data_IF_690345722815
#
_entry.id   IF_690345722815
#
_cell.length_a   1.000
_cell.length_b   1.000
_cell.length_c   1.000
_cell.angle_alpha   90.00
_cell.angle_beta   90.00
_cell.angle_gamma   90.00
#
_symmetry.space_group_name_H-M   'P 1'
#
loop_
_entity.id
_entity.type
_entity.pdbx_description
1 polymer ?
#
# COMPACT_ATOMS: atom_id res chain seq x y z
N UNK A 1 15.80 -13.24 -7.58
CA UNK A 1 15.27 -14.33 -6.73
C UNK A 1 13.86 -14.07 -5.66
N UNK A 2 14.63 -13.28 -4.89
CA UNK A 2 13.88 -12.52 -3.52
C UNK A 2 12.10 -11.91 -3.75
N UNK A 3 11.97 -11.39 -4.61
CA UNK A 3 11.02 -10.70 -5.18
C UNK A 3 9.41 -12.18 -5.39
N UNK A 4 10.08 -13.33 -5.97
CA UNK A 4 9.24 -14.24 -6.36
C UNK A 4 8.88 -14.72 -5.00
N UNK A 5 9.54 -15.16 -3.52
CA UNK A 5 9.32 -15.75 -2.78
C UNK A 5 8.47 -14.68 -1.88
N UNK A 6 8.83 -13.50 -2.06
CA UNK A 6 7.87 -12.79 -1.54
C UNK A 6 6.50 -12.39 -1.71
N UNK A 7 6.27 -12.76 -3.07
CA UNK A 7 5.31 -13.15 -3.75
C UNK A 7 3.92 -13.57 -3.44
N UNK A 8 4.96 -15.05 -3.59
CA UNK A 8 4.52 -16.55 -3.07
C UNK A 8 3.36 -16.70 -1.74
N UNK A 9 4.43 -16.20 -0.89
CA UNK A 9 4.61 -15.85 0.90
C UNK A 9 2.92 -15.05 0.89
N UNK A 10 2.74 -14.29 -0.07
CA UNK A 10 1.59 -13.17 0.04
C UNK A 10 0.58 -13.83 -0.85
N UNK A 11 0.96 -14.47 -2.02
CA UNK A 11 0.19 -15.44 -2.33
C UNK A 11 -0.67 -16.63 -1.66
N UNK A 12 -0.11 -17.00 -0.61
CA UNK A 12 -0.41 -18.10 0.24
C UNK A 12 -1.47 -17.53 1.20
N UNK A 13 -1.56 -16.57 2.11
CA UNK A 13 -1.93 -15.41 3.02
C UNK A 13 -3.63 -15.84 2.99
N UNK A 14 -3.96 -15.21 1.42
CA UNK A 14 -5.28 -15.06 1.01
C UNK A 14 -6.19 -16.35 0.66
N UNK A 15 -5.52 -17.63 0.25
CA UNK A 15 -6.43 -18.99 -0.34
C UNK A 15 -6.72 -19.74 1.40
N UNK A 16 -7.61 -18.95 2.00
CA UNK A 16 -8.53 -19.93 3.03
C UNK A 16 -9.36 -20.68 1.98
N UNK A 17 -9.00 -21.86 0.79
CA UNK A 17 -9.28 -22.92 0.74
C UNK A 17 -8.45 -24.29 1.06
N UNK A 18 -8.76 -25.30 2.53
CA UNK A 18 -9.00 -26.71 2.09
C UNK A 18 -7.85 -27.30 1.59
N UNK A 19 -7.14 -28.31 2.51
CA UNK A 19 -6.41 -29.31 1.74
C UNK A 19 -7.04 -30.11 0.84
N UNK A 20 -6.52 -30.32 -0.22
CA UNK A 20 -7.08 -30.98 -1.45
C UNK A 20 -5.96 -31.66 -1.74
N UNK A 21 -5.79 -33.08 -1.34
CA UNK A 21 -4.94 -34.08 -1.73
C UNK A 21 -5.08 -34.43 -3.15
N UNK A 22 -3.55 -35.44 -3.51
CA UNK A 22 -3.28 -35.74 -5.19
C UNK A 22 -2.51 -34.74 -6.08
N UNK A 23 -1.60 -35.09 -6.56
CA UNK A 23 -0.08 -35.78 -6.40
C UNK A 23 0.72 -35.36 -6.86
N UNK A 24 2.12 -35.60 -5.93
CA UNK A 24 3.34 -35.64 -5.81
C UNK A 24 4.08 -36.06 -4.53
N UNK A 25 4.49 -37.05 -4.62
CA UNK A 25 4.55 -37.85 -3.18
C UNK A 25 5.64 -37.56 -2.59
N UNK A 26 6.43 -36.27 -2.98
CA UNK A 26 7.48 -35.40 -2.31
C UNK A 26 7.49 -34.56 -2.35
N UNK A 27 7.07 -33.21 -2.93
CA UNK A 27 7.21 -32.17 -2.58
C UNK A 27 5.70 -31.99 -1.75
N UNK A 28 4.90 -32.44 -1.84
CA UNK A 28 3.47 -32.15 -1.13
C UNK A 28 3.60 -32.30 0.40
N UNK A 29 3.99 -32.99 0.63
CA UNK A 29 4.43 -33.17 2.09
C UNK A 29 5.13 -32.07 2.40
N UNK A 30 6.92 -31.33 1.72
CA UNK A 30 7.10 -30.28 1.84
C UNK A 30 6.90 -28.74 2.00
N UNK A 31 5.38 -28.88 1.21
CA UNK A 31 4.57 -27.52 0.46
C UNK A 31 3.33 -27.61 2.49
N UNK A 32 2.62 -28.97 2.28
CA UNK A 32 2.00 -28.54 3.48
C UNK A 32 2.54 -28.68 4.19
N UNK A 33 3.72 -29.14 4.64
CA UNK A 33 4.65 -28.95 6.20
C UNK A 33 4.45 -26.94 6.28
N UNK A 34 4.97 -26.79 5.03
CA UNK A 34 5.24 -25.13 5.18
C UNK A 34 4.04 -24.18 5.12
N UNK A 35 3.23 -25.10 4.48
CA UNK A 35 1.18 -24.16 4.45
C UNK A 35 1.17 -24.70 6.15
N UNK A 36 1.15 -25.72 6.69
CA UNK A 36 0.57 -25.89 7.90
C UNK A 36 1.49 -24.63 8.93
N UNK A 37 3.01 -24.48 8.77
CA UNK A 37 3.64 -23.97 9.46
C UNK A 37 3.44 -22.31 9.24
N UNK A 38 3.21 -21.80 8.35
CA UNK A 38 2.74 -20.49 8.07
C UNK A 38 1.73 -20.15 8.24
N UNK A 39 0.53 -20.74 8.29
CA UNK A 39 -1.07 -20.39 9.22
C UNK A 39 -0.95 -20.73 10.44
N UNK A 40 0.09 -21.90 11.25
CA UNK A 40 0.03 -21.57 12.37
C UNK A 40 1.29 -20.14 13.07
N UNK A 41 1.61 -20.15 12.36
CA UNK A 41 2.81 -19.03 13.27
C UNK A 41 2.42 -17.54 12.82
N UNK A 42 2.35 -16.04 14.14
CA UNK A 42 1.26 -15.61 14.32
C UNK A 42 2.04 -14.36 13.18
N UNK A 43 0.98 -13.29 13.11
CA UNK A 43 1.46 -12.25 12.09
C UNK A 43 2.69 -11.49 12.16
N UNK A 44 3.64 -11.91 13.44
CA UNK A 44 4.78 -11.15 13.41
C UNK A 44 5.46 -11.94 12.78
N UNK A 45 5.65 -13.26 12.65
CA UNK A 45 6.85 -13.85 11.62
C UNK A 45 6.74 -14.07 9.99
N UNK A 46 5.00 -13.30 9.80
CA UNK A 46 5.39 -13.41 8.01
C UNK A 46 5.44 -11.34 7.90
N UNK A 47 5.24 -10.71 9.12
CA UNK A 47 5.48 -9.64 8.90
C UNK A 47 7.60 -9.20 8.69
N UNK A 48 7.97 -9.63 10.22
CA UNK A 48 9.15 -10.02 9.70
C UNK A 48 10.06 -10.43 8.33
N UNK A 49 9.47 -11.62 8.04
CA UNK A 49 10.35 -12.05 6.11
C UNK A 49 9.69 -10.95 5.09
N UNK A 50 8.69 -10.29 5.40
CA UNK A 50 8.01 -9.13 4.29
C UNK A 50 8.97 -7.53 4.64
N UNK A 51 9.65 -7.71 5.81
CA UNK A 51 10.06 -6.61 6.44
C UNK A 51 11.24 -6.00 5.10
N UNK A 52 11.69 -4.86 4.58
CA UNK A 52 12.55 -4.67 3.98
C UNK A 52 13.26 -2.89 4.28
N UNK A 53 14.46 -2.94 4.18
CA UNK A 53 14.92 -1.50 4.14
C UNK A 53 14.66 -0.87 2.67
N UNK A 54 13.80 0.19 2.76
CA UNK A 54 13.31 0.98 1.25
C UNK A 54 15.03 2.18 1.58
N UNK A 55 15.03 2.55 0.59
CA UNK A 55 16.06 4.04 0.98
C UNK A 55 15.14 5.01 0.67
N UNK A 56 15.77 6.21 1.67
CA UNK A 56 14.91 7.37 2.43
C UNK A 56 13.72 7.30 3.12
N UNK A 57 14.79 6.25 4.51
CA UNK A 57 13.73 5.97 5.47
C UNK A 57 14.27 6.00 6.45
N UNK A 58 13.43 6.79 7.74
CA UNK A 58 14.06 7.64 8.60
C UNK A 58 14.80 6.08 9.73
N UNK A 59 15.27 6.96 10.46
CA UNK A 59 16.05 5.56 11.70
C UNK A 59 15.11 5.01 12.46
N UNK A 60 15.00 3.33 12.30
CA UNK A 60 14.13 2.71 12.95
C UNK A 60 12.50 2.93 12.27
N UNK A 61 12.67 3.54 11.39
CA UNK A 61 11.14 3.01 10.02
C UNK A 61 11.38 1.71 9.11
N UNK A 62 10.71 1.10 9.52
CA UNK A 62 10.78 -0.12 8.88
C UNK A 62 9.50 -0.73 7.99
N UNK A 63 9.53 -0.90 6.76
CA UNK A 63 8.57 -1.10 5.85
C UNK A 63 8.04 -2.47 5.86
N UNK A 64 7.00 -2.99 5.25
CA UNK A 64 6.47 -4.43 4.83
C UNK A 64 5.47 -4.52 4.19
N UNK A 65 5.91 -5.22 2.87
CA UNK A 65 5.35 -5.28 1.73
C UNK A 65 4.01 -5.67 1.83
N UNK A 66 2.92 -4.37 1.59
CA UNK A 66 1.61 -4.47 1.16
C UNK A 66 1.24 -5.54 0.01
N UNK A 67 0.23 -6.29 -0.06
CA UNK A 67 -0.84 -6.42 -1.31
C UNK A 67 -1.30 -5.23 -1.39
N UNK A 68 -1.66 -5.21 -2.98
CA UNK A 68 -2.41 -3.93 -3.87
C UNK A 68 -4.06 -4.13 -3.24
N UNK A 69 -4.01 -5.68 -2.86
CA UNK A 69 -5.68 -5.91 -2.73
C UNK A 69 -6.06 -5.47 -1.28
N UNK A 70 -5.32 -5.12 -0.47
CA UNK A 70 -5.15 -4.11 0.97
C UNK A 70 -5.97 -3.03 0.43
N UNK A 71 -5.09 -2.17 -0.72
CA UNK A 71 -5.43 -0.79 -0.57
C UNK A 71 -6.95 -0.74 -2.01
N UNK A 72 -7.45 -1.68 -1.67
CA UNK A 72 -8.88 -1.61 -2.66
C UNK A 72 -9.77 -0.45 -2.66
N UNK A 73 -9.68 -0.05 -1.43
CA UNK A 73 -10.09 1.79 -0.75
C UNK A 73 -9.42 2.51 -2.00
N UNK A 74 -8.48 2.83 -2.10
CA UNK A 74 -7.78 3.71 -3.04
C UNK A 74 -7.94 3.58 -4.63
N UNK A 75 -9.03 2.48 -4.87
CA UNK A 75 -9.69 2.66 -6.49
C UNK A 75 -10.36 3.70 -6.56
N UNK A 76 -10.07 4.57 -7.67
CA UNK A 76 -10.86 5.25 -8.33
C UNK A 76 -10.43 6.93 -8.42
N UNK A 77 -11.12 7.55 -8.40
CA UNK A 77 -10.83 9.02 -8.85
C UNK A 77 -10.27 9.74 -7.79
N UNK A 78 -9.66 10.29 -7.17
CA UNK A 78 -9.22 11.75 -6.48
C UNK A 78 -8.46 12.90 -6.59
N UNK A 79 -9.67 13.79 -5.86
CA UNK A 79 -9.62 15.14 -6.24
C UNK A 79 -9.24 15.68 -5.66
N UNK A 80 -7.08 16.77 -5.62
CA UNK A 80 -6.70 16.94 -4.36
C UNK A 80 -7.25 18.31 -3.83
N UNK A 81 -7.32 18.82 -2.91
CA UNK A 81 -7.77 19.92 -2.47
C UNK A 81 -6.80 21.17 -1.61
N UNK A 82 -7.16 22.04 -1.45
CA UNK A 82 -6.38 23.80 -1.07
C UNK A 82 -5.50 24.01 -2.45
N UNK A 83 -4.39 24.06 -2.54
CA UNK A 83 -3.42 24.96 -2.97
C UNK A 83 -3.57 24.26 -4.62
N UNK A 84 -3.78 22.78 -4.56
CA UNK A 84 -3.74 21.79 -5.95
C UNK A 84 -5.27 21.56 -5.81
N UNK A 85 -5.99 22.12 -5.62
CA UNK A 85 -7.35 22.42 -6.63
C UNK A 85 -7.52 22.20 -7.59
N UNK A 86 -7.84 21.17 -8.55
CA UNK A 86 -8.47 21.11 -9.90
C UNK A 86 -7.62 19.71 -10.25
N UNK A 87 -5.97 19.77 -9.43
CA UNK A 87 -5.52 18.08 -9.90
C UNK A 87 -6.35 17.11 -9.55
N UNK A 88 -6.00 15.73 -10.01
CA UNK A 88 -6.98 14.58 -9.82
C UNK A 88 -5.66 14.03 -10.47
N UNK A 89 -6.29 12.34 -9.81
CA UNK A 89 -5.21 11.25 -10.02
C UNK A 89 -5.98 10.58 -9.89
N UNK A 90 -5.98 9.49 -10.63
CA UNK A 90 -6.62 8.00 -11.04
C UNK A 90 -5.74 6.66 -10.39
N UNK A 91 -6.18 6.08 -8.99
CA UNK A 91 -5.75 4.65 -9.17
C UNK A 91 -6.62 3.27 -9.40
N UNK A 92 -6.01 2.50 -10.51
CA UNK A 92 -6.64 1.29 -10.25
C UNK A 92 -5.96 0.64 -9.26
N UNK A 93 -6.89 -0.48 -8.78
CA UNK A 93 -6.15 -1.47 -8.04
C UNK A 93 -6.50 -3.16 -8.36
N UNK A 94 -5.42 -3.53 -8.43
CA UNK A 94 -5.95 -5.44 -8.74
C UNK A 94 -5.33 -6.17 -7.67
N UNK A 95 -5.21 -7.47 -7.42
CA UNK A 95 -4.45 -8.30 -7.01
C UNK A 95 -3.09 -8.07 -6.61
N UNK A 96 -1.78 -7.38 -7.57
CA UNK A 96 -0.77 -7.44 -7.45
C UNK A 96 -0.24 -5.87 -7.92
N UNK A 97 -0.06 -5.23 -7.88
CA UNK A 97 -0.25 -3.23 -7.97
C UNK A 97 -1.19 -2.64 -7.97
N UNK A 98 -0.88 -1.77 -7.92
CA UNK A 98 -1.67 -0.11 -7.78
C UNK A 98 -0.95 0.54 -8.43
N UNK A 99 -1.86 0.91 -9.65
CA UNK A 99 -1.84 1.40 -10.91
C UNK A 99 -2.16 2.79 -11.00
N UNK A 100 -0.45 4.07 -10.62
CA UNK A 100 -1.51 5.67 -10.46
C UNK A 100 -1.13 6.05 -12.19
N UNK A 101 -2.58 6.55 -12.63
CA UNK A 101 -2.01 7.36 -14.14
C UNK A 101 -1.28 6.43 -14.96
N UNK A 102 -1.79 5.28 -14.94
CA UNK A 102 -1.13 4.07 -16.18
C UNK A 102 0.48 3.84 -15.57
N UNK A 103 0.99 3.88 -14.86
CA UNK A 103 2.48 3.30 -13.76
C UNK A 103 2.02 2.37 -12.58
N UNK A 104 2.35 1.60 -12.94
CA UNK A 104 2.69 0.27 -11.39
C UNK A 104 3.89 0.76 -10.72
N UNK A 105 2.39 0.53 -9.35
CA UNK A 105 3.52 1.22 -8.03
C UNK A 105 3.57 -0.26 -7.16
N UNK A 106 4.04 -0.51 -6.31
CA UNK A 106 4.01 -1.63 -5.34
C UNK A 106 3.73 -0.71 -4.05
N UNK A 107 3.05 -1.33 -3.31
CA UNK A 107 2.77 -0.86 -2.26
C UNK A 107 3.40 -1.75 -1.00
N UNK A 108 4.14 -0.88 0.13
CA UNK A 108 4.20 -0.80 1.65
C UNK A 108 3.76 -0.34 2.43
N UNK A 109 3.98 -0.76 3.65
CA UNK A 109 3.33 0.13 4.74
C UNK A 109 4.15 0.35 5.82
N UNK A 110 4.68 1.00 6.73
CA UNK A 110 5.07 1.61 7.63
C UNK A 110 5.22 0.83 9.00
N UNK A 111 5.48 0.41 9.68
CA UNK A 111 5.57 0.14 11.17
C UNK A 111 4.78 1.17 11.91
N UNK A 112 4.64 2.38 11.46
CA UNK A 112 3.72 3.92 11.68
C UNK A 112 2.43 3.63 11.13
N UNK A 113 2.19 3.04 10.01
CA UNK A 113 0.83 2.78 9.53
C UNK A 113 1.09 3.86 8.15
N UNK A 114 1.87 4.46 7.66
CA UNK A 114 2.38 5.24 6.56
C UNK A 114 2.36 4.10 5.45
N UNK A 115 1.42 4.49 3.92
CA UNK A 115 1.59 3.67 3.16
C UNK A 115 2.58 3.92 2.06
N UNK A 116 3.70 3.41 1.70
CA UNK A 116 4.21 3.68 0.46
C UNK A 116 3.95 3.06 -1.06
N UNK A 117 3.63 3.82 -2.09
CA UNK A 117 3.90 3.25 -3.34
C UNK A 117 5.24 3.30 -4.02
N UNK A 118 5.33 2.71 -4.24
CA UNK A 118 7.11 2.70 -5.41
C UNK A 118 7.05 2.57 -6.32
N UNK A 119 7.18 3.67 -6.98
CA UNK A 119 7.65 3.38 -8.48
C UNK A 119 9.09 2.19 -8.85
N UNK A 120 8.89 1.07 -9.07
CA UNK A 120 9.92 0.37 -9.60
C UNK A 120 11.01 1.00 -10.69
N UNK A 121 10.83 1.46 -11.72
CA UNK A 121 11.58 2.05 -12.90
C UNK A 121 12.08 3.16 -12.23
N UNK A 122 11.86 4.26 -11.08
CA UNK A 122 12.35 5.49 -11.19
C UNK A 122 12.66 5.26 -9.91
N UNK A 123 12.15 4.46 -9.06
CA UNK A 123 12.96 4.25 -7.31
C UNK A 123 11.76 5.51 -6.56
N UNK A 124 11.37 6.00 -7.05
CA UNK A 124 10.22 7.53 -6.63
C UNK A 124 9.13 6.75 -5.99
N UNK A 125 8.64 7.27 -4.74
CA UNK A 125 7.65 6.98 -3.93
C UNK A 125 6.78 7.92 -3.57
N UNK A 126 5.75 7.69 -3.71
CA UNK A 126 4.51 8.04 -3.28
C UNK A 126 4.19 8.37 -2.04
N UNK A 127 3.98 8.99 -0.78
CA UNK A 127 3.34 8.69 0.60
C UNK A 127 1.79 8.85 0.83
N UNK A 128 1.71 7.83 1.04
CA UNK A 128 0.27 8.10 1.14
C UNK A 128 -0.34 7.84 2.92
N UNK A 129 -0.93 8.66 3.86
CA UNK A 129 -1.66 8.37 5.25
C UNK A 129 -3.39 8.17 4.96
N UNK A 130 -3.54 7.40 5.71
CA UNK A 130 -5.06 7.61 5.94
C UNK A 130 -5.44 6.55 6.78
N UNK A 131 -6.82 7.33 7.16
CA UNK A 131 -7.22 6.74 8.45
C UNK A 131 -8.61 5.67 8.07
N UNK A 132 -8.60 4.96 8.46
CA UNK A 132 -9.58 3.83 8.26
C UNK A 132 -11.25 4.48 8.51
N UNK A 133 -11.70 4.96 9.30
CA UNK A 133 -12.53 5.85 9.83
C UNK A 133 -12.82 7.00 8.31
N UNK A 134 -11.91 7.63 8.04
CA UNK A 134 -12.17 8.31 6.69
C UNK A 134 -11.97 7.61 4.97
N UNK A 135 -12.32 6.56 4.60
CA UNK A 135 -12.24 5.50 3.86
C UNK A 135 -11.79 6.68 2.27
N UNK A 136 -12.98 7.83 2.50
CA UNK A 136 -13.00 8.74 1.13
C UNK A 136 -11.92 9.79 1.20
N UNK A 137 -11.34 9.61 2.39
CA UNK A 137 -9.98 10.93 2.01
C UNK A 137 -8.69 10.18 2.28
N UNK A 138 -7.79 10.49 1.90
CA UNK A 138 -6.04 10.59 1.63
C UNK A 138 -5.55 11.58 1.89
N UNK A 139 -4.25 11.57 2.40
CA UNK A 139 -3.29 12.47 2.66
C UNK A 139 -2.13 11.98 1.89
N UNK A 140 -1.73 13.00 0.61
CA UNK A 140 -0.35 12.29 0.61
C UNK A 140 0.86 13.29 0.35
N UNK A 141 1.86 13.13 0.98
CA UNK A 141 3.08 13.37 1.59
C UNK A 141 4.23 13.07 0.29
N UNK A 142 4.93 13.70 -0.19
CA UNK A 142 6.42 13.75 -0.91
C UNK A 142 7.96 13.76 0.32
N UNK A 143 8.32 12.69 0.17
CA UNK A 143 9.70 12.70 0.55
C UNK A 143 11.39 12.94 -0.20
N UNK A 144 12.00 13.60 0.33
CA UNK A 144 13.28 13.75 -0.55
C UNK A 144 14.37 14.06 0.02
N UNK A 145 15.68 13.61 -0.04
CA UNK A 145 16.79 13.80 0.62
C UNK A 145 17.24 14.71 0.09
N UNK A 146 17.75 15.52 1.55
CA UNK A 146 18.54 16.79 1.03
C UNK A 146 19.18 17.34 2.09
N UNK A 147 20.70 17.28 1.90
CA UNK A 147 21.54 17.30 3.05
C UNK A 147 21.46 16.46 3.69
N UNK A 148 21.68 15.30 3.40
CA UNK A 148 21.47 14.18 4.67
C UNK A 148 19.88 13.90 5.11
N UNK A 149 19.34 14.52 5.58
CA UNK A 149 18.20 14.62 5.89
C UNK A 149 17.23 14.87 5.05
N UNK A 150 16.01 13.75 5.61
CA UNK A 150 14.50 13.58 5.03
C UNK A 150 13.73 14.74 5.01
N UNK A 151 13.73 15.55 4.12
CA UNK A 151 12.55 16.55 4.39
C UNK A 151 11.13 15.96 3.54
N UNK A 152 10.34 16.54 4.15
CA UNK A 152 8.79 16.22 3.79
C UNK A 152 8.32 17.37 2.98
N UNK A 153 7.67 17.28 2.13
CA UNK A 153 7.39 18.38 1.24
C UNK A 153 5.58 18.04 0.59
N UNK A 154 4.88 19.00 1.24
CA UNK A 154 3.47 19.26 0.77
C UNK A 154 2.40 17.84 1.73
N UNK A 155 2.10 18.06 2.38
CA UNK A 155 0.72 17.48 2.63
C UNK A 155 -0.44 17.88 1.92
N UNK A 156 -1.08 17.05 0.92
CA UNK A 156 -2.24 17.23 0.06
C UNK A 156 -3.30 16.53 0.47
N UNK A 157 -4.34 17.14 0.48
CA UNK A 157 -5.84 16.11 0.88
C UNK A 157 -6.43 16.00 -0.13
N UNK A 158 -6.54 14.37 -0.27
CA UNK A 158 -7.29 14.33 -1.81
C UNK A 158 -8.69 13.25 -1.18
N UNK A 159 -9.57 13.76 -1.80
CA UNK A 159 -11.00 13.38 -1.63
C UNK A 159 -11.40 12.11 -2.95
N UNK A 160 -12.12 11.48 -2.01
CA UNK A 160 -12.29 10.36 -3.81
C UNK A 160 -13.54 11.59 -3.76
N UNK A 161 -13.65 11.48 -5.69
CA UNK A 161 -14.19 12.47 -5.95
C UNK A 161 -15.43 12.57 -6.87
N UNK A 162 -15.67 10.88 -6.35
CA UNK A 162 -17.17 10.48 -6.42
C UNK A 162 -18.09 10.35 -5.27
N UNK A 163 -17.10 9.96 -4.02
CA UNK A 163 -18.17 9.96 -2.83
C UNK A 163 -17.75 11.29 -1.81
N UNK A 164 -17.28 12.04 -2.23
CA UNK A 164 -16.75 13.45 -1.55
C UNK A 164 -17.16 14.43 -2.65
N UNK A 165 -18.65 15.29 -1.52
CA UNK A 165 -19.17 16.45 -2.32
C UNK A 165 -18.26 17.99 -1.07
N UNK A 166 -17.27 18.91 -1.96
CA UNK A 166 -16.83 19.92 -1.51
C UNK A 166 -17.86 21.21 -1.41
N UNK A 167 -18.08 21.61 -0.32
CA UNK A 167 -18.99 22.83 -0.36
C UNK A 167 -18.10 24.40 -0.63
N UNK A 168 -18.45 25.09 -1.64
CA UNK A 168 -17.46 26.02 -2.26
C UNK A 168 -17.33 27.18 -1.57
N UNK A 169 -18.54 27.52 0.19
CA UNK A 169 -19.44 28.57 0.72
C UNK A 169 -18.11 29.12 1.73
N UNK A 170 -16.67 28.85 2.03
CA UNK A 170 -15.79 28.95 2.52
C UNK A 170 -14.75 28.83 2.49
N UNK A 171 -14.26 30.13 3.03
CA UNK A 171 -12.14 29.88 2.88
C UNK A 171 -11.99 28.91 3.67
N UNK A 172 -11.10 27.81 2.94
CA UNK A 172 -11.13 26.72 3.52
C UNK A 172 -11.99 25.25 3.23
N UNK A 173 -13.22 25.22 2.73
CA UNK A 173 -13.90 24.57 2.00
C UNK A 173 -14.66 23.33 2.47
N UNK A 174 -15.83 23.41 3.77
CA UNK A 174 -16.06 22.14 4.53
C UNK A 174 -15.90 21.21 2.86
N UNK A 175 -16.23 19.65 3.68
CA UNK A 175 -16.80 18.70 2.32
C UNK A 175 -16.86 17.72 3.52
N UNK A 176 -17.92 16.75 2.56
CA UNK A 176 -18.70 15.57 3.10
C UNK A 176 -18.86 14.68 2.07
N UNK A 177 -18.33 13.69 2.71
CA UNK A 177 -18.32 12.38 2.09
C UNK A 177 -19.37 11.30 2.49
N UNK A 178 -20.11 10.28 1.33
CA UNK A 178 -20.52 9.37 1.55
C UNK A 178 -20.63 8.37 0.44
#
# INVERSE_FOLDING_TARGET
MWNKLIDWILAFKDRRWVVAAAAATSFAGLLIAIVTWLTEKPPALIDAMTRVELPMSYPNETWTRMRASELHWLRGRWCYQGRFSGAEVTFAVNDREVVKTGKPLLPYISNQGLIRLVDQSTGKSDFIQHAAAQPYEMRTFSRYVSDGQIKSWANALALNCERCTVKRDQIGGSYECR
#
